data_IF_258075510390
#
_entry.id   IF_258075510390
#
_cell.length_a   1.000
_cell.length_b   1.000
_cell.length_c   1.000
_cell.angle_alpha   90.00
_cell.angle_beta   90.00
_cell.angle_gamma   90.00
#
_symmetry.space_group_name_H-M   'P 1'
#
loop_
_entity.id
_entity.type
_entity.pdbx_description
1 polymer ?
#
# COMPACT_ATOMS: atom_id res chain seq x y z
N UNK A 1 45.75 -35.97 -73.04
CA UNK A 1 45.77 -35.84 -71.76
C UNK A 1 43.78 -35.07 -71.74
N UNK A 2 43.58 -35.36 -70.90
CA UNK A 2 42.16 -34.50 -70.89
C UNK A 2 42.25 -34.16 -69.71
N UNK A 3 41.59 -32.70 -69.48
CA UNK A 3 41.96 -31.54 -68.43
C UNK A 3 40.44 -31.52 -68.03
N UNK A 4 39.99 -32.06 -66.79
CA UNK A 4 38.76 -32.04 -66.17
C UNK A 4 38.63 -30.29 -65.80
N UNK A 5 37.77 -29.77 -65.72
CA UNK A 5 37.19 -28.29 -64.92
C UNK A 5 36.52 -28.88 -63.71
N UNK A 6 36.91 -28.19 -62.52
CA UNK A 6 36.33 -28.29 -61.45
C UNK A 6 35.55 -26.73 -61.22
N UNK A 7 34.18 -27.11 -61.23
CA UNK A 7 33.07 -26.14 -60.61
C UNK A 7 33.13 -26.30 -59.53
N UNK A 8 33.81 -25.04 -58.60
CA UNK A 8 33.59 -24.43 -57.07
C UNK A 8 32.29 -23.74 -57.08
N UNK A 9 31.67 -24.63 -56.06
CA UNK A 9 30.16 -24.18 -55.37
C UNK A 9 31.33 -23.00 -54.65
N UNK A 10 30.27 -21.62 -54.45
CA UNK A 10 30.94 -20.94 -53.33
C UNK A 10 29.31 -21.09 -52.23
N UNK A 11 28.92 -20.67 -51.02
CA UNK A 11 28.23 -21.00 -49.81
C UNK A 11 27.59 -19.56 -49.67
N UNK A 12 26.25 -19.67 -49.82
CA UNK A 12 25.60 -18.71 -50.08
C UNK A 12 25.54 -18.52 -48.13
N UNK A 13 25.84 -17.34 -47.71
CA UNK A 13 25.73 -16.59 -46.14
C UNK A 13 24.24 -15.93 -46.53
N UNK A 14 23.30 -16.55 -45.61
CA UNK A 14 22.07 -16.28 -45.02
C UNK A 14 22.36 -15.24 -43.43
N UNK A 15 22.67 -14.25 -43.48
CA UNK A 15 22.49 -13.23 -42.33
C UNK A 15 21.43 -13.06 -42.12
N UNK A 16 21.03 -13.67 -40.73
CA UNK A 16 19.61 -13.63 -39.71
C UNK A 16 20.15 -11.95 -39.30
N UNK A 17 19.03 -11.01 -39.30
CA UNK A 17 19.06 -10.05 -38.70
C UNK A 17 18.46 -10.07 -37.89
N UNK A 18 18.93 -10.47 -36.29
CA UNK A 18 18.35 -10.62 -35.19
C UNK A 18 17.66 -9.09 -34.55
N UNK A 19 16.25 -8.69 -35.00
CA UNK A 19 16.11 -7.56 -34.33
C UNK A 19 16.24 -7.53 -32.88
N UNK A 20 16.39 -6.05 -32.21
CA UNK A 20 16.60 -6.10 -30.87
C UNK A 20 15.11 -6.01 -30.18
N UNK A 21 14.38 -7.21 -29.79
CA UNK A 21 13.48 -6.59 -28.93
C UNK A 21 14.06 -5.80 -27.33
N UNK A 22 13.33 -4.49 -27.42
CA UNK A 22 13.43 -3.45 -27.10
C UNK A 22 12.55 -4.13 -25.33
N UNK A 23 13.28 -3.46 -23.93
CA UNK A 23 12.06 -4.09 -23.39
C UNK A 23 10.93 -3.49 -23.05
N UNK A 24 9.59 -4.21 -22.96
CA UNK A 24 8.37 -3.66 -23.32
C UNK A 24 8.64 -2.77 -21.58
N UNK A 25 8.98 -1.67 -21.69
CA UNK A 25 8.22 -0.52 -20.23
C UNK A 25 6.96 -1.39 -20.03
N UNK A 26 7.16 -1.99 -18.81
CA UNK A 26 5.66 -2.08 -17.86
C UNK A 26 5.02 -0.47 -18.01
N UNK A 27 4.13 -0.38 -18.52
CA UNK A 27 2.88 0.83 -18.42
C UNK A 27 2.40 0.53 -17.28
N UNK A 28 2.51 1.79 -15.88
CA UNK A 28 1.96 1.70 -15.12
C UNK A 28 0.10 1.53 -15.19
N UNK A 29 -0.10 0.84 -14.16
CA UNK A 29 -1.84 0.51 -14.53
C UNK A 29 -2.06 1.84 -14.03
N UNK A 30 -2.79 2.51 -14.65
CA UNK A 30 -3.92 3.76 -14.25
C UNK A 30 -4.88 3.30 -13.08
N UNK A 31 -4.80 4.27 -11.92
CA UNK A 31 -5.85 4.48 -10.54
C UNK A 31 -6.56 5.40 -10.18
N UNK A 32 -7.47 5.70 -9.68
CA UNK A 32 -8.13 6.86 -9.52
C UNK A 32 -7.21 7.10 -7.90
N UNK A 33 -6.84 6.18 -7.27
CA UNK A 33 -6.11 6.21 -5.97
C UNK A 33 -4.89 4.87 -5.38
N UNK A 34 -3.91 5.23 -5.05
CA UNK A 34 -2.84 4.36 -4.52
C UNK A 34 -3.56 4.43 -3.09
N UNK A 35 -3.95 3.85 -1.81
CA UNK A 35 -4.00 3.93 -0.61
C UNK A 35 -3.16 3.13 0.07
N UNK A 36 -2.49 3.02 1.07
CA UNK A 36 -1.88 2.39 2.19
C UNK A 36 -2.94 2.76 3.45
N UNK A 37 -3.31 1.52 3.65
CA UNK A 37 -3.78 1.61 5.04
C UNK A 37 -3.04 1.10 6.01
N UNK A 38 -2.33 1.57 6.97
CA UNK A 38 -1.58 1.41 7.41
C UNK A 38 -1.64 1.71 9.29
N UNK A 39 -1.53 0.25 9.91
CA UNK A 39 -2.65 -0.22 11.19
C UNK A 39 -1.85 -0.47 12.12
N UNK A 40 -2.05 0.50 13.44
CA UNK A 40 -1.32 0.02 14.71
C UNK A 40 -1.63 -1.49 15.36
N UNK A 41 -0.63 -2.32 15.62
CA UNK A 41 -0.55 -3.48 16.56
C UNK A 41 0.05 -3.46 17.20
N UNK A 42 0.63 -2.46 17.79
CA UNK A 42 1.60 -2.08 19.31
C UNK A 42 0.98 -2.66 20.43
N UNK A 43 1.56 -2.56 21.14
CA UNK A 43 0.70 -3.24 22.65
C UNK A 43 0.23 -2.23 23.74
N UNK A 44 -0.08 -0.77 22.84
CA UNK A 44 -0.67 0.02 23.49
C UNK A 44 -2.29 -0.08 22.98
N UNK A 45 -2.56 -1.27 21.99
CA UNK A 45 -3.50 -1.61 21.22
C UNK A 45 -3.67 -2.66 21.85
N UNK A 46 -4.74 -3.05 22.80
CA UNK A 46 -5.01 -4.31 22.95
C UNK A 46 -5.48 -5.45 22.14
N UNK A 47 -5.68 -6.91 22.82
CA UNK A 47 -5.76 -7.71 21.03
C UNK A 47 -7.46 -7.35 20.82
N UNK A 48 -8.51 -7.14 21.66
CA UNK A 48 -10.11 -6.97 21.43
C UNK A 48 -9.84 -5.73 20.54
N UNK A 49 -9.29 -4.44 20.86
CA UNK A 49 -9.49 -3.25 20.33
C UNK A 49 -8.76 -3.59 18.63
N UNK A 50 -7.72 -4.29 18.35
CA UNK A 50 -6.90 -4.27 17.44
C UNK A 50 -8.21 -5.22 16.11
N UNK A 51 -8.43 -6.30 17.15
CA UNK A 51 -9.84 -7.30 16.82
C UNK A 51 -11.29 -6.17 16.44
N UNK A 52 -11.28 -5.21 16.64
CA UNK A 52 -12.26 -4.36 16.30
C UNK A 52 -12.02 -3.62 15.55
N UNK A 53 -10.88 -3.34 15.24
CA UNK A 53 -10.22 -2.34 14.50
C UNK A 53 -10.46 -2.93 13.01
N UNK A 54 -9.92 -4.34 12.99
CA UNK A 54 -9.74 -5.13 11.74
C UNK A 54 -11.45 -5.29 11.35
N UNK A 55 -12.37 -6.01 11.92
CA UNK A 55 -13.59 -5.74 11.55
C UNK A 55 -13.94 -4.18 11.03
N UNK A 56 -13.85 -3.74 12.22
CA UNK A 56 -14.23 -1.86 11.48
C UNK A 56 -13.21 -1.82 9.82
N UNK A 57 -12.35 -2.04 9.73
CA UNK A 57 -11.75 -2.12 7.87
C UNK A 57 -12.70 -2.96 7.03
N UNK A 58 -12.39 -4.48 7.79
CA UNK A 58 -13.56 -5.28 6.86
C UNK A 58 -14.86 -4.61 6.59
N UNK A 59 -15.75 -4.14 7.80
CA UNK A 59 -16.89 -3.84 7.35
C UNK A 59 -17.32 -2.44 6.50
N UNK A 60 -16.05 -1.74 6.77
CA UNK A 60 -15.83 -0.56 5.61
C UNK A 60 -15.60 -0.62 4.24
N UNK A 61 -14.75 -1.65 4.27
CA UNK A 61 -14.29 -2.40 2.16
C UNK A 61 -15.87 -2.85 2.20
N UNK A 62 -16.75 -3.60 2.59
CA UNK A 62 -17.60 -4.56 2.32
C UNK A 62 -19.09 -3.73 2.37
N UNK A 63 -18.69 -2.29 2.64
CA UNK A 63 -20.28 -1.09 2.68
C UNK A 63 -20.18 -0.64 1.42
N UNK A 64 -21.25 -0.56 0.67
CA UNK A 64 -22.05 -0.55 -0.58
C UNK A 64 -21.28 1.29 -0.77
N UNK A 65 -21.06 2.11 -0.25
CA UNK A 65 -20.81 3.39 -0.64
C UNK A 65 -19.21 3.21 -0.84
N UNK A 66 -18.48 2.87 -0.20
CA UNK A 66 -16.97 2.37 -0.70
C UNK A 66 -16.73 1.87 -2.45
N UNK A 67 -17.80 0.78 -2.53
CA UNK A 67 -17.85 0.54 -3.94
C UNK A 67 -18.51 1.44 -4.62
N UNK A 68 -19.50 2.11 -4.38
CA UNK A 68 -20.18 3.33 -4.93
C UNK A 68 -18.85 4.77 -5.05
N UNK A 69 -18.11 4.99 -4.50
CA UNK A 69 -17.18 6.35 -4.28
C UNK A 69 -15.97 5.60 -5.25
N UNK A 70 -15.37 4.11 -5.45
CA UNK A 70 -14.35 3.68 -6.43
C UNK A 70 -14.80 3.70 -7.78
N UNK A 71 -16.40 3.84 -8.11
CA UNK A 71 -16.98 3.51 -9.58
C UNK A 71 -17.32 5.02 -9.78
N UNK A 72 -17.00 5.57 -9.40
CA UNK A 72 -17.31 7.51 -9.06
C UNK A 72 -16.31 7.92 -9.68
N UNK A 73 -15.17 7.09 -9.87
CA UNK A 73 -13.85 7.56 -10.07
C UNK A 73 -14.09 7.76 -11.96
N UNK A 74 -12.86 8.84 -12.74
CA UNK A 74 -12.46 8.50 -13.96
C UNK A 74 -11.55 6.90 -14.30
N UNK A 75 -11.29 6.57 -13.63
CA UNK A 75 -10.21 5.06 -13.70
C UNK A 75 -11.49 3.86 -13.05
N UNK A 76 -12.58 4.41 -12.24
CA UNK A 76 -13.54 3.40 -11.67
C UNK A 76 -12.46 2.10 -11.20
N UNK A 77 -11.38 2.34 -10.45
CA UNK A 77 -10.32 1.63 -9.93
C UNK A 77 -9.69 2.58 -8.95
N UNK A 78 -8.99 2.01 -7.98
CA UNK A 78 -7.88 2.16 -7.28
C UNK A 78 -6.68 0.83 -6.81
N UNK A 79 -5.69 1.27 -6.56
CA UNK A 79 -5.33 0.56 -5.81
C UNK A 79 -4.87 0.49 -4.26
N UNK A 80 -4.87 -0.60 -3.35
CA UNK A 80 -5.12 -0.79 -1.95
C UNK A 80 -4.35 -1.81 -1.80
N UNK A 81 -3.67 -1.27 -0.81
CA UNK A 81 -2.13 -2.03 0.18
C UNK A 81 -2.85 -1.93 1.91
N UNK A 82 -2.73 -3.16 2.41
CA UNK A 82 -2.95 -3.18 4.01
C UNK A 82 -1.82 -3.68 4.64
N UNK A 83 -0.83 -2.63 5.60
CA UNK A 83 -0.10 -3.04 6.35
C UNK A 83 0.04 -2.88 7.98
N UNK A 84 0.33 -3.48 8.77
CA UNK A 84 0.31 -3.55 10.51
C UNK A 84 1.87 -3.12 10.45
N UNK A 85 1.33 -2.56 11.62
CA UNK A 85 2.92 -1.51 12.10
C UNK A 85 2.71 -1.77 13.98
N UNK A 86 3.97 -2.11 14.66
CA UNK A 86 4.50 -1.33 15.65
C UNK A 86 5.38 -0.19 15.77
N UNK A 87 6.55 -0.87 16.46
CA UNK A 87 8.48 -0.86 16.99
C UNK A 87 8.80 -0.83 15.47
N UNK A 88 9.73 0.11 14.91
CA UNK A 88 10.73 0.42 14.23
C UNK A 88 11.19 -1.07 13.16
N UNK A 89 11.17 -1.91 13.93
CA UNK A 89 11.53 -3.95 13.26
C UNK A 89 10.15 -4.73 12.71
N UNK A 90 8.70 -3.58 13.13
CA UNK A 90 7.61 -4.32 12.48
C UNK A 90 6.88 -3.66 12.34
N UNK A 91 6.93 -3.98 10.71
CA UNK A 91 5.83 -3.61 9.83
C UNK A 91 5.69 -4.67 8.79
N UNK A 92 4.51 -5.38 8.86
CA UNK A 92 3.93 -6.30 8.04
C UNK A 92 3.19 -6.08 7.02
N UNK A 93 3.11 -6.65 5.53
CA UNK A 93 1.98 -6.27 4.63
C UNK A 93 1.20 -7.66 4.83
N UNK A 94 0.07 -6.75 4.89
CA UNK A 94 -0.95 -8.03 5.21
C UNK A 94 -1.29 -8.59 4.09
N UNK A 95 -2.13 -7.94 3.25
CA UNK A 95 -2.20 -7.36 1.99
C UNK A 95 -1.64 -6.68 1.23
N UNK A 96 -0.78 -7.52 0.14
CA UNK A 96 -0.32 -6.82 -0.93
C UNK A 96 -1.15 -5.53 -1.87
N UNK A 97 -0.25 -5.56 -2.96
CA UNK A 97 -0.88 -4.23 -3.78
C UNK A 97 -2.01 -4.76 -4.41
N UNK A 98 -3.42 -4.64 -4.30
CA UNK A 98 -4.77 -5.19 -5.30
C UNK A 98 -5.19 -4.05 -5.84
N UNK A 99 -5.50 -4.00 -7.23
CA UNK A 99 -6.65 -3.11 -7.89
C UNK A 99 -7.92 -3.93 -7.49
N UNK A 100 -8.35 -2.89 -7.10
CA UNK A 100 -9.83 -2.54 -6.36
C UNK A 100 -10.93 -1.89 -7.58
N UNK A 101 -11.68 -2.30 -8.12
CA UNK A 101 -12.38 -1.92 -9.12
C UNK A 101 -13.88 -2.15 -9.02
N UNK A 102 -14.55 -3.38 -8.23
CA UNK A 102 -15.92 -3.60 -7.82
C UNK A 102 -15.71 -4.68 -6.12
N UNK A 103 -17.51 -4.24 -5.64
CA UNK A 103 -17.60 -5.32 -4.47
C UNK A 103 -17.24 -6.54 -4.40
N UNK A 104 -17.04 -7.09 -5.31
CA UNK A 104 -16.12 -8.54 -5.21
C UNK A 104 -14.78 -8.24 -4.87
N UNK A 105 -14.39 -7.47 -5.55
CA UNK A 105 -12.62 -7.16 -5.38
C UNK A 105 -12.35 -6.56 -3.48
N UNK A 106 -13.64 -6.12 -3.35
CA UNK A 106 -13.25 -5.38 -1.95
C UNK A 106 -13.70 -6.39 -1.20
N UNK A 107 -14.63 -7.53 -1.21
CA UNK A 107 -15.00 -8.60 -0.62
C UNK A 107 -13.65 -9.62 -0.29
N UNK A 108 -12.70 -9.91 -1.49
CA UNK A 108 -11.46 -10.49 -1.52
C UNK A 108 -10.88 -9.77 -0.29
N UNK A 109 -10.71 -8.95 -0.98
CA UNK A 109 -9.53 -7.66 0.36
C UNK A 109 -10.07 -8.17 1.46
N UNK A 110 -11.25 -7.92 1.57
CA UNK A 110 -12.29 -8.17 3.67
C UNK A 110 -11.47 -9.38 3.72
N UNK A 111 -11.66 -10.36 2.93
CA UNK A 111 -11.60 -11.72 2.98
C UNK A 111 -10.07 -12.58 3.60
N UNK A 112 -9.15 -11.76 3.01
CA UNK A 112 -7.88 -11.80 3.22
C UNK A 112 -7.41 -10.93 4.64
N UNK A 113 -7.76 -9.94 4.87
CA UNK A 113 -7.72 -9.36 6.33
C UNK A 113 -8.84 -10.54 7.29
N UNK A 114 -9.97 -11.21 7.08
CA UNK A 114 -10.59 -11.35 8.12
C UNK A 114 -9.47 -13.09 8.01
N UNK A 115 -8.81 -13.44 7.63
CA UNK A 115 -8.22 -15.00 7.70
C UNK A 115 -6.78 -14.48 8.21
N UNK A 116 -6.47 -12.87 8.05
CA UNK A 116 -4.45 -12.92 8.38
C UNK A 116 -4.89 -13.11 9.72
N UNK A 117 -4.06 -13.50 10.57
CA UNK A 117 -3.81 -13.57 12.28
C UNK A 117 -3.69 -11.75 12.73
N UNK A 118 -3.62 -11.55 13.79
CA UNK A 118 -3.38 -9.98 14.27
C UNK A 118 -2.39 -10.66 15.35
N UNK A 119 -0.57 -10.13 14.52
CA UNK A 119 0.26 -10.20 15.25
C UNK A 119 0.79 -8.66 16.12
N UNK A 120 0.41 -8.39 17.36
CA UNK A 120 0.77 -7.58 17.92
C UNK A 120 2.61 -7.51 18.44
N UNK A 121 3.06 -6.68 18.39
CA UNK A 121 4.28 -6.04 18.94
C UNK A 121 4.69 -4.86 19.67
N UNK A 122 5.41 -4.39 20.38
CA UNK A 122 6.32 -4.02 20.95
C UNK A 122 6.29 -2.33 20.48
N UNK A 123 6.29 -1.38 21.25
CA UNK A 123 6.88 0.32 20.74
C UNK A 123 5.97 0.21 19.45
N UNK A 124 6.10 1.98 19.36
CA UNK A 124 5.18 2.42 18.90
C UNK A 124 6.03 3.43 17.70
N UNK A 125 6.11 3.10 17.28
CA UNK A 125 6.82 3.72 15.41
C UNK A 125 6.45 3.99 14.59
N UNK A 126 5.02 5.25 14.14
CA UNK A 126 4.46 5.42 13.22
C UNK A 126 5.13 5.97 11.92
N UNK A 127 6.85 6.39 12.65
CA UNK A 127 7.25 6.69 11.04
C UNK A 127 7.94 5.61 10.52
N UNK A 128 8.21 4.53 10.81
CA UNK A 128 8.59 3.25 10.47
C UNK A 128 7.59 2.78 9.04
N UNK A 129 5.91 3.07 9.99
CA UNK A 129 4.67 2.91 9.16
C UNK A 129 5.08 3.38 7.59
N UNK A 130 5.06 4.89 8.16
CA UNK A 130 4.82 6.03 7.09
C UNK A 130 6.38 5.84 6.01
N UNK A 131 7.49 5.40 6.10
CA UNK A 131 8.73 4.98 5.58
C UNK A 131 8.57 4.13 4.86
N UNK A 132 8.06 2.84 5.23
CA UNK A 132 7.33 1.49 4.25
C UNK A 132 6.37 2.04 3.48
N UNK A 133 5.44 2.50 3.92
CA UNK A 133 4.24 2.97 2.81
C UNK A 133 4.95 4.05 1.82
N UNK A 134 5.97 4.80 2.34
CA UNK A 134 6.03 5.76 0.75
C UNK A 134 6.95 5.03 0.08
N UNK A 135 8.05 3.80 0.57
CA UNK A 135 8.60 2.88 -0.17
C UNK A 135 7.98 1.85 -1.12
N UNK A 136 6.33 1.66 -0.66
CA UNK A 136 5.63 0.72 -1.59
C UNK A 136 4.73 1.55 -2.24
N UNK A 137 4.40 3.08 -1.95
CA UNK A 137 3.47 3.85 -2.67
C UNK A 137 4.77 4.67 -4.57
N UNK A 138 6.01 4.31 -3.94
CA UNK A 138 6.95 4.87 -5.42
C UNK A 138 7.45 3.90 -5.95
N UNK A 139 7.44 2.57 -5.19
CA UNK A 139 8.11 1.29 -5.82
C UNK A 139 7.15 0.72 -6.61
N UNK A 140 5.64 0.76 -6.39
CA UNK A 140 4.64 -0.20 -7.44
C UNK A 140 4.56 0.12 -9.09
N UNK A 141 3.54 -0.82 -9.61
CA UNK A 141 3.48 -0.63 -10.73
C UNK A 141 2.05 -0.04 -11.39
N UNK A 142 1.52 0.89 -10.27
CA UNK A 142 0.29 1.49 -10.72
C UNK A 142 0.65 3.00 -10.99
N UNK A 143 0.03 4.02 -11.62
CA UNK A 143 0.09 5.38 -11.44
C UNK A 143 -1.81 6.24 -11.06
N UNK A 144 -0.90 6.58 -9.94
CA UNK A 144 -2.73 7.24 -8.78
C UNK A 144 -2.59 8.44 -9.37
N UNK A 145 -3.79 8.97 -9.69
CA UNK A 145 -3.73 10.25 -9.65
C UNK A 145 -3.64 11.21 -7.91
N UNK A 146 -3.66 10.02 -6.82
CA UNK A 146 -3.65 10.70 -5.60
C UNK A 146 -2.54 9.79 -5.55
N UNK A 147 -1.25 10.13 -4.24
CA UNK A 147 -1.15 8.70 -3.34
C UNK A 147 -1.44 8.99 -1.91
N UNK A 148 -2.10 8.16 -1.09
CA UNK A 148 -2.51 8.37 0.12
C UNK A 148 -1.72 7.43 1.22
N UNK A 149 -1.29 7.76 2.16
CA UNK A 149 -0.86 6.69 3.86
C UNK A 149 -2.15 7.22 5.21
N UNK A 150 -2.95 6.29 4.82
CA UNK A 150 -3.78 6.29 6.14
C UNK A 150 -3.57 5.66 7.45
N UNK A 151 -2.98 6.24 8.08
CA UNK A 151 -2.02 6.44 9.40
C UNK A 151 -3.31 5.87 10.47
N UNK A 152 -3.30 4.58 10.96
CA UNK A 152 -4.50 4.65 12.36
C UNK A 152 -3.64 4.31 13.69
N UNK A 153 -3.44 4.51 14.74
CA UNK A 153 -2.71 4.15 15.71
C UNK A 153 -3.22 4.70 17.43
N UNK A 154 -2.78 4.35 18.74
CA UNK A 154 -3.64 5.22 19.50
C UNK A 154 -2.63 5.79 20.18
N UNK A 155 -1.60 6.76 20.61
CA UNK A 155 -0.30 6.77 20.96
C UNK A 155 0.84 7.73 20.20
N UNK A 156 1.39 8.69 21.37
CA UNK A 156 2.83 9.57 20.94
C UNK A 156 3.27 8.15 20.48
N UNK A 157 4.39 8.52 19.40
CA UNK A 157 5.36 8.07 18.71
C UNK A 157 6.48 8.10 19.85
N UNK A 158 6.91 6.71 20.51
CA UNK A 158 7.50 6.20 21.38
C UNK A 158 9.17 5.65 20.75
N UNK A 159 9.33 5.59 20.00
CA UNK A 159 10.58 5.26 19.12
C UNK A 159 11.13 5.60 17.86
N UNK A 160 11.95 5.51 17.07
CA UNK A 160 12.58 6.10 15.73
C UNK A 160 13.04 7.37 15.86
N UNK A 161 13.18 7.63 14.39
CA UNK A 161 13.54 9.09 14.47
C UNK A 161 12.71 10.42 14.47
N UNK A 162 12.47 11.65 14.34
CA UNK A 162 11.31 12.25 14.36
C UNK A 162 9.99 11.82 12.86
N UNK A 163 8.79 11.67 13.41
CA UNK A 163 7.62 11.46 12.52
C UNK A 163 7.75 12.71 11.51
N UNK A 164 8.01 13.82 11.78
CA UNK A 164 8.28 14.67 10.95
C UNK A 164 8.77 14.78 9.97
N UNK A 165 10.24 14.53 9.97
CA UNK A 165 11.03 14.39 8.75
C UNK A 165 11.22 13.43 7.97
N UNK A 166 10.16 12.39 8.07
CA UNK A 166 9.62 10.90 7.68
C UNK A 166 8.00 11.34 7.29
N UNK A 167 7.20 12.38 7.50
CA UNK A 167 6.12 13.05 7.10
C UNK A 167 6.51 13.99 5.85
N UNK A 168 7.64 14.56 6.44
CA UNK A 168 7.95 15.87 5.23
C UNK A 168 8.57 14.98 3.73
N UNK A 169 9.34 14.33 4.26
CA UNK A 169 9.58 13.44 3.12
C UNK A 169 8.71 13.12 2.22
N UNK A 170 7.66 12.45 2.65
CA UNK A 170 6.34 11.67 1.86
C UNK A 170 5.52 12.87 1.54
N UNK A 171 5.82 14.04 1.78
CA UNK A 171 4.40 14.78 1.49
C UNK A 171 5.43 15.75 0.53
N UNK A 172 6.58 15.57 0.34
CA UNK A 172 7.55 16.02 -0.95
C UNK A 172 7.62 15.66 -1.91
N UNK A 173 7.17 14.54 -1.92
CA UNK A 173 6.27 13.13 -2.86
C UNK A 173 5.72 13.48 -3.30
N UNK A 174 4.66 14.03 -3.03
CA UNK A 174 3.48 14.27 -3.42
C UNK A 174 2.27 13.09 -2.74
N UNK A 175 2.57 12.61 -1.67
CA UNK A 175 1.89 11.39 -0.79
C UNK A 175 0.89 12.87 0.28
N UNK A 176 -0.16 12.10 -0.04
CA UNK A 176 -0.86 12.54 1.17
C UNK A 176 -1.36 11.81 2.41
N UNK A 177 -0.63 12.12 3.86
CA UNK A 177 -1.08 11.63 4.71
C UNK A 177 -1.94 11.81 5.92
N UNK A 178 -3.04 11.08 6.04
CA UNK A 178 -4.29 11.35 6.71
C UNK A 178 -3.71 10.25 8.04
N UNK A 179 -4.07 11.02 9.53
CA UNK A 179 -3.83 10.75 11.00
C UNK A 179 -5.36 10.13 10.75
N UNK A 180 -5.91 8.50 11.59
CA UNK A 180 -6.90 8.17 12.04
C UNK A 180 -6.53 7.42 13.89
N UNK A 181 -7.01 8.72 14.56
CA UNK A 181 -6.44 8.33 16.06
C UNK A 181 -7.91 7.39 16.23
N UNK A 182 -7.24 6.41 16.97
CA UNK A 182 -7.81 5.27 18.01
C UNK A 182 -7.86 6.26 19.06
N UNK A 183 -9.11 6.35 19.38
CA UNK A 183 -9.56 6.69 20.90
C UNK A 183 -10.69 5.99 21.45
N UNK A 184 -9.63 4.81 22.32
CA UNK A 184 -10.59 4.01 23.19
C UNK A 184 -11.70 4.58 24.23
N UNK A 185 -12.41 4.14 24.51
CA UNK A 185 -13.55 4.52 25.23
C UNK A 185 -13.48 4.88 26.98
N UNK A 186 -11.91 4.20 27.41
CA UNK A 186 -11.38 4.47 28.43
C UNK A 186 -10.64 5.89 28.15
N UNK A 187 -10.25 6.32 27.58
CA UNK A 187 -9.27 7.98 26.74
C UNK A 187 -10.36 8.69 27.07
N UNK A 188 -11.77 8.40 25.85
CA UNK A 188 -13.14 9.21 26.06
C UNK A 188 -13.77 9.85 27.32
N UNK A 189 -13.21 8.74 28.74
CA UNK A 189 -13.60 9.32 30.03
C UNK A 189 -12.49 9.79 30.36
N UNK A 190 -11.15 9.86 30.42
CA UNK A 190 -9.89 10.31 30.98
C UNK A 190 -9.82 12.01 29.98
N UNK A 191 -10.78 12.02 29.13
CA UNK A 191 -10.44 13.60 28.28
C UNK A 191 -11.62 13.88 28.88
N UNK A 192 -12.61 13.35 29.71
CA UNK A 192 -13.66 14.65 29.84
C UNK A 192 -15.05 14.74 28.90
N UNK A 193 -15.26 14.12 27.86
CA UNK A 193 -16.07 14.00 26.89
C UNK A 193 -16.00 15.38 25.80
N UNK A 194 -15.12 16.43 26.17
CA UNK A 194 -14.43 17.19 25.32
C UNK A 194 -14.09 16.60 23.81
N UNK A 195 -14.78 16.67 22.59
CA UNK A 195 -14.22 16.78 21.34
C UNK A 195 -12.93 17.12 21.26
N UNK A 196 -12.07 15.96 20.87
CA UNK A 196 -10.64 16.65 20.68
C UNK A 196 -10.50 16.90 19.55
N UNK A 197 -10.64 18.20 19.40
CA UNK A 197 -10.49 19.55 18.08
C UNK A 197 -8.90 18.73 17.50
N UNK A 198 -8.60 17.42 16.28
CA UNK A 198 -7.44 17.01 15.96
C UNK A 198 -6.63 17.85 14.68
N UNK A 199 -7.02 19.60 14.61
CA UNK A 199 -6.70 20.31 13.94
C UNK A 199 -4.95 20.37 13.90
N UNK A 200 -4.16 20.16 14.80
CA UNK A 200 -2.84 20.45 15.12
C UNK A 200 -2.26 18.89 15.87
N UNK A 201 -2.15 18.21 15.19
CA UNK A 201 -0.85 17.46 15.13
C UNK A 201 -0.09 16.22 13.24
#
# INVERSE_FOLDING_TARGET
MSCRVVRRLAPTVVVLLATPLAPASAENVPVDLELVLAVDVSWGVDPTEARLQREGYIAALRHPRVAAAIAAGPYQRIALAYIEWAGTEHVSTVVDWRAVGSAADLDEVAGLLANAPIVRARRTAPEAAIEAATAMLLGNSYAGERMVIDVSGDGIANAGPQVAVVRDRAVEAGIVINGLPIVTVAQTRLYGGETVNLVNY
#
